data_IF_535179027968
#
_entry.id   IF_535179027968
#
_cell.length_a   1.000
_cell.length_b   1.000
_cell.length_c   1.000
_cell.angle_alpha   90.00
_cell.angle_beta   90.00
_cell.angle_gamma   90.00
#
_symmetry.space_group_name_H-M   'P 1'
#
loop_
_entity.id
_entity.type
_entity.pdbx_description
1 polymer ?
#
# COMPACT_ATOMS: atom_id res chain seq x y z
N UNK A 1 -5.39 14.56 -26.99
CA UNK A 1 -6.21 13.94 -26.12
C UNK A 1 -5.69 12.94 -25.34
N UNK A 2 -4.91 13.00 -24.64
CA UNK A 2 -4.12 12.11 -23.71
C UNK A 2 -5.24 11.33 -22.87
N UNK A 3 -4.84 9.65 -23.08
CA UNK A 3 -5.65 9.03 -22.42
C UNK A 3 -5.68 9.07 -20.98
N UNK A 4 -7.19 9.30 -20.83
CA UNK A 4 -7.82 9.61 -19.45
C UNK A 4 -8.39 7.69 -18.69
N UNK A 5 -7.45 6.88 -19.35
CA UNK A 5 -7.48 5.70 -18.89
C UNK A 5 -6.35 4.94 -18.56
N UNK A 6 -5.75 5.59 -17.40
CA UNK A 6 -4.80 4.70 -16.01
C UNK A 6 -5.19 3.95 -15.11
N UNK A 7 -6.44 3.25 -15.80
CA UNK A 7 -7.72 2.65 -14.98
C UNK A 7 -7.02 1.61 -13.73
N UNK A 8 -6.78 1.92 -12.67
CA UNK A 8 -6.59 0.72 -11.66
C UNK A 8 -4.69 0.58 -11.93
N UNK A 9 -4.02 0.97 -11.08
CA UNK A 9 -2.43 0.99 -10.70
C UNK A 9 -2.12 0.01 -10.07
N UNK A 10 -3.30 -0.41 -9.25
CA UNK A 10 -3.15 -1.47 -7.68
C UNK A 10 -4.25 -3.14 -8.13
N UNK A 11 -2.85 -3.71 -9.28
CA UNK A 11 -3.89 -4.91 -9.51
C UNK A 11 -2.53 -6.20 -9.07
N UNK A 12 -2.92 -7.11 -9.00
CA UNK A 12 -2.11 -8.44 -8.31
C UNK A 12 -0.85 -8.17 -9.48
N UNK A 13 0.21 -8.48 -9.29
CA UNK A 13 1.48 -8.37 -9.25
C UNK A 13 2.29 -10.01 -8.76
N UNK A 14 2.18 -10.88 -10.32
CA UNK A 14 2.83 -12.09 -9.70
C UNK A 14 4.42 -11.75 -9.25
N UNK A 15 5.04 -11.47 -10.01
CA UNK A 15 6.56 -10.87 -10.11
C UNK A 15 6.41 -10.48 -8.24
N UNK A 16 5.78 -9.09 -7.98
CA UNK A 16 6.18 -8.64 -6.47
C UNK A 16 5.47 -10.11 -5.52
N UNK A 17 4.50 -10.90 -5.77
CA UNK A 17 4.33 -11.51 -4.62
C UNK A 17 5.20 -12.94 -4.64
N UNK A 18 5.97 -13.01 -5.96
CA UNK A 18 7.19 -14.01 -5.49
C UNK A 18 8.13 -13.59 -5.02
N UNK A 19 8.42 -12.23 -5.29
CA UNK A 19 9.44 -11.54 -4.12
C UNK A 19 9.37 -11.25 -3.58
N UNK A 20 8.26 -11.38 -2.72
CA UNK A 20 7.21 -11.42 -1.13
C UNK A 20 7.73 -12.96 -0.92
N UNK A 21 7.69 -13.61 -0.92
CA UNK A 21 7.58 -15.22 -0.98
C UNK A 21 9.01 -15.63 -0.82
N UNK A 22 9.69 -15.18 -1.57
CA UNK A 22 11.19 -15.17 -1.64
C UNK A 22 11.92 -14.40 -0.19
N UNK A 23 11.26 -13.20 0.20
CA UNK A 23 12.03 -12.48 1.63
C UNK A 23 11.27 -13.57 2.63
N UNK A 24 9.99 -13.93 2.90
CA UNK A 24 9.15 -14.71 3.54
C UNK A 24 10.49 -15.69 3.71
N UNK A 25 10.65 -16.60 2.72
CA UNK A 25 11.59 -17.95 2.71
C UNK A 25 12.48 -17.75 3.53
N UNK A 26 13.46 -16.76 3.15
CA UNK A 26 15.32 -16.05 3.51
C UNK A 26 14.84 -15.92 5.13
N UNK A 27 13.62 -15.06 5.63
CA UNK A 27 13.32 -14.82 6.77
C UNK A 27 12.99 -16.27 7.72
N UNK A 28 12.20 -16.87 7.36
CA UNK A 28 11.61 -18.31 8.07
C UNK A 28 13.00 -19.37 7.64
N UNK A 29 14.12 -19.53 6.36
CA UNK A 29 15.07 -20.06 7.06
C UNK A 29 16.31 -19.74 7.95
N UNK A 30 16.27 -18.34 8.57
CA UNK A 30 17.12 -17.49 9.57
C UNK A 30 16.34 -17.62 10.70
N UNK A 31 15.08 -17.77 10.70
CA UNK A 31 14.54 -18.07 12.28
C UNK A 31 14.69 -19.41 13.00
N UNK A 32 14.80 -19.08 14.20
CA UNK A 32 14.85 -20.01 15.00
C UNK A 32 14.05 -20.18 15.90
N UNK A 33 13.49 -21.33 15.64
CA UNK A 33 11.94 -22.03 16.74
C UNK A 33 12.28 -22.17 18.03
N UNK A 34 11.70 -21.55 19.04
CA UNK A 34 11.48 -22.10 20.38
C UNK A 34 10.65 -22.61 20.55
N UNK A 35 10.52 -24.24 20.81
CA UNK A 35 8.91 -24.56 20.68
C UNK A 35 8.51 -24.08 22.44
N UNK A 36 9.41 -23.93 23.60
CA UNK A 36 8.74 -23.33 24.29
C UNK A 36 8.51 -22.08 24.47
N UNK A 37 8.39 -21.27 23.27
CA UNK A 37 7.76 -20.00 23.08
C UNK A 37 6.71 -19.79 21.85
N UNK A 38 5.66 -19.23 22.24
CA UNK A 38 4.69 -19.71 21.30
C UNK A 38 4.39 -19.33 19.74
N UNK A 39 5.39 -18.32 19.25
CA UNK A 39 5.01 -17.38 18.75
C UNK A 39 6.11 -16.71 16.97
N UNK A 40 7.43 -18.17 16.54
CA UNK A 40 7.94 -18.00 15.78
C UNK A 40 8.27 -20.01 14.97
N UNK A 41 7.59 -19.58 13.69
CA UNK A 41 7.39 -20.66 12.99
C UNK A 41 9.25 -20.44 12.34
N UNK A 42 9.89 -21.21 12.52
CA UNK A 42 11.35 -21.08 11.90
C UNK A 42 11.91 -22.45 11.31
N UNK A 43 12.47 -22.92 10.38
CA UNK A 43 13.50 -23.84 9.83
C UNK A 43 14.00 -24.28 10.65
N UNK A 44 15.09 -23.89 11.51
CA UNK A 44 15.86 -24.37 12.80
C UNK A 44 14.62 -23.95 14.20
N UNK A 45 15.12 -25.30 14.97
CA UNK A 45 14.51 -25.67 15.81
C UNK A 45 15.86 -25.78 17.47
N UNK A 46 15.29 -24.47 17.87
CA UNK A 46 15.81 -25.17 19.22
C UNK A 46 15.42 -25.81 20.77
N UNK A 47 16.26 -26.42 21.10
CA UNK A 47 15.66 -27.09 22.46
C UNK A 47 16.68 -27.00 23.37
N UNK A 48 16.56 -26.63 24.64
CA UNK A 48 17.13 -26.52 26.04
C UNK A 48 17.09 -27.89 27.14
N UNK A 49 18.21 -28.74 26.93
CA UNK A 49 17.87 -29.76 27.95
C UNK A 49 18.54 -29.85 29.13
N UNK A 50 18.71 -30.63 30.36
CA UNK A 50 18.99 -30.28 31.13
C UNK A 50 20.33 -31.72 31.22
N UNK A 51 21.51 -32.22 31.29
CA UNK A 51 22.08 -33.12 31.36
C UNK A 51 22.28 -33.73 29.86
N UNK A 52 23.59 -34.47 29.85
CA UNK A 52 24.10 -34.88 28.25
C UNK A 52 23.41 -35.88 28.32
N UNK A 53 23.18 -37.23 28.83
CA UNK A 53 22.01 -38.21 28.56
C UNK A 53 20.77 -38.10 27.96
N UNK A 54 20.23 -37.26 28.86
CA UNK A 54 19.30 -36.62 28.27
C UNK A 54 18.96 -35.95 26.73
N UNK A 55 19.91 -34.87 26.45
CA UNK A 55 20.22 -34.58 25.13
C UNK A 55 20.65 -35.30 24.16
N UNK A 56 21.36 -36.17 24.29
CA UNK A 56 21.72 -37.39 23.64
C UNK A 56 20.93 -38.20 23.56
N UNK A 57 19.89 -38.73 23.65
CA UNK A 57 18.73 -39.26 23.69
C UNK A 57 17.78 -38.38 22.55
N UNK A 58 17.11 -37.08 22.95
CA UNK A 58 16.77 -36.00 22.55
C UNK A 58 17.33 -35.57 20.94
N UNK A 59 18.44 -35.58 21.04
CA UNK A 59 18.93 -35.57 19.34
C UNK A 59 19.05 -36.85 18.67
N UNK A 60 18.91 -38.14 19.51
CA UNK A 60 18.71 -38.78 18.55
C UNK A 60 17.31 -39.22 17.83
N UNK A 61 16.38 -38.91 18.49
CA UNK A 61 14.85 -39.08 18.36
C UNK A 61 14.97 -38.12 17.16
N UNK A 62 15.31 -36.42 17.13
CA UNK A 62 15.32 -36.13 16.33
C UNK A 62 15.84 -36.07 15.02
N UNK A 63 16.61 -36.53 14.99
CA UNK A 63 17.53 -37.62 13.71
C UNK A 63 16.67 -38.88 13.12
N UNK A 64 16.17 -39.46 14.06
CA UNK A 64 15.09 -40.34 13.54
C UNK A 64 13.97 -40.01 12.80
N UNK A 65 13.68 -39.02 13.57
CA UNK A 65 12.13 -38.38 12.61
C UNK A 65 12.52 -37.11 11.57
N UNK A 66 14.05 -37.32 10.92
CA UNK A 66 14.21 -36.82 9.98
C UNK A 66 14.67 -35.38 9.82
N UNK A 67 14.81 -34.72 11.00
CA UNK A 67 15.70 -33.07 11.71
C UNK A 67 16.97 -33.50 11.10
N UNK A 68 17.99 -32.58 10.88
CA UNK A 68 19.20 -32.74 9.98
C UNK A 68 20.16 -31.93 10.67
N UNK A 69 21.71 -32.50 11.53
CA UNK A 69 22.22 -31.26 11.57
C UNK A 69 22.41 -29.97 11.14
N UNK A 70 22.67 -29.22 11.51
CA UNK A 70 22.90 -27.76 11.15
C UNK A 70 24.14 -27.86 9.96
N UNK A 71 23.82 -27.03 8.68
CA UNK A 71 25.24 -27.17 7.84
C UNK A 71 26.37 -26.45 8.26
N UNK A 72 27.34 -27.01 7.62
CA UNK A 72 28.86 -26.51 8.25
C UNK A 72 29.00 -25.38 8.02
N UNK A 73 28.10 -24.59 7.06
CA UNK A 73 28.22 -22.63 7.20
C UNK A 73 27.31 -22.25 8.17
N UNK A 74 26.95 -22.96 8.93
CA UNK A 74 26.13 -21.64 9.54
C UNK A 74 26.83 -21.14 10.70
N UNK A 75 26.48 -20.26 11.01
CA UNK A 75 26.84 -19.53 12.05
C UNK A 75 26.35 -20.09 13.58
N UNK A 76 25.46 -20.87 13.79
CA UNK A 76 25.16 -21.52 14.90
C UNK A 76 25.69 -22.81 15.03
N UNK A 77 26.41 -23.16 16.22
CA UNK A 77 26.41 -24.20 16.68
C UNK A 77 25.27 -25.56 16.68
N UNK A 78 25.60 -26.71 16.51
CA UNK A 78 24.79 -27.27 16.65
C UNK A 78 24.41 -28.08 18.14
N UNK A 79 25.07 -27.45 19.00
CA UNK A 79 25.59 -28.22 20.20
C UNK A 79 26.00 -26.74 20.91
N UNK A 80 25.55 -26.32 21.74
CA UNK A 80 25.65 -25.44 23.09
C UNK A 80 25.61 -25.90 24.63
N UNK A 81 27.28 -25.82 24.82
CA UNK A 81 26.72 -26.12 26.59
C UNK A 81 26.65 -24.81 27.51
N UNK A 82 25.89 -24.78 28.02
CA UNK A 82 25.16 -23.58 28.59
C UNK A 82 25.49 -23.90 30.74
N UNK A 83 26.90 -23.34 30.98
CA UNK A 83 26.92 -23.72 32.36
C UNK A 83 25.90 -22.66 33.01
N UNK A 84 25.25 -23.06 34.37
CA UNK A 84 24.48 -22.48 35.43
C UNK A 84 25.68 -22.34 36.51
N UNK A 85 24.66 -21.32 37.32
CA UNK A 85 25.33 -20.54 38.61
C UNK A 85 25.22 -22.24 39.80
N UNK A 86 24.54 -22.98 39.38
CA UNK A 86 24.60 -23.89 40.34
C UNK A 86 25.14 -25.29 40.10
N UNK A 87 26.34 -25.51 38.91
CA UNK A 87 27.29 -26.50 38.78
C UNK A 87 25.80 -27.53 37.75
N UNK A 88 24.71 -27.13 37.32
CA UNK A 88 23.81 -27.60 36.28
C UNK A 88 24.25 -27.08 34.80
N UNK A 89 24.56 -28.31 34.01
CA UNK A 89 24.84 -28.48 32.65
C UNK A 89 23.37 -28.52 31.28
N UNK A 90 23.31 -27.47 31.40
CA UNK A 90 22.32 -27.12 30.22
C UNK A 90 23.01 -27.30 28.79
N UNK A 91 22.26 -27.95 28.18
CA UNK A 91 22.27 -28.36 26.41
C UNK A 91 21.59 -27.75 25.81
N UNK A 92 22.03 -26.95 24.97
CA UNK A 92 21.29 -26.32 23.59
C UNK A 92 21.45 -27.32 22.33
N UNK A 93 19.98 -27.38 21.49
CA UNK A 93 20.73 -28.42 20.59
C UNK A 93 19.71 -27.59 19.34
N UNK A 94 20.58 -27.43 18.28
CA UNK A 94 19.54 -26.83 17.12
C UNK A 94 20.01 -27.49 16.24
N UNK A 95 18.88 -27.77 15.36
CA UNK A 95 18.64 -29.09 14.06
C UNK A 95 17.97 -28.19 13.41
N UNK A 96 17.67 -28.52 12.01
CA UNK A 96 17.05 -28.19 10.58
C UNK A 96 15.51 -29.24 10.90
N UNK A 97 14.46 -28.34 10.31
CA UNK A 97 13.29 -28.93 10.51
C UNK A 97 13.23 -30.05 8.85
N UNK A 98 12.66 -31.01 9.10
CA UNK A 98 12.29 -32.21 7.67
C UNK A 98 12.12 -31.55 6.81
N UNK A 99 12.31 -31.41 5.64
CA UNK A 99 11.87 -30.80 4.36
C UNK A 99 10.63 -30.78 4.17
N UNK A 100 10.10 -31.82 3.88
CA UNK A 100 8.41 -31.84 4.06
C UNK A 100 7.43 -31.10 4.97
N UNK A 101 8.14 -30.93 6.21
CA UNK A 101 7.57 -30.00 7.46
C UNK A 101 7.35 -28.93 7.26
N UNK A 102 9.09 -28.45 6.29
CA UNK A 102 9.32 -27.06 6.21
C UNK A 102 8.81 -26.65 4.76
N UNK A 103 8.23 -27.46 3.94
CA UNK A 103 7.60 -26.90 2.79
C UNK A 103 6.27 -26.91 3.26
N UNK A 104 5.48 -27.53 3.69
CA UNK A 104 4.01 -27.27 4.56
C UNK A 104 3.82 -25.61 5.08
N UNK A 105 4.91 -25.72 6.00
CA UNK A 105 4.92 -24.30 6.97
C UNK A 105 5.28 -23.13 5.94
N UNK A 106 6.06 -23.02 5.14
CA UNK A 106 6.44 -22.39 4.27
C UNK A 106 5.50 -22.01 3.19
N UNK A 107 4.48 -23.03 2.76
CA UNK A 107 3.02 -23.35 1.70
C UNK A 107 2.19 -22.48 2.92
N UNK A 108 2.24 -22.47 3.85
CA UNK A 108 0.96 -21.86 4.48
C UNK A 108 1.01 -20.75 5.18
N UNK A 109 2.62 -20.19 5.03
CA UNK A 109 3.06 -18.78 4.77
C UNK A 109 2.72 -17.65 4.08
N UNK A 110 3.08 -18.53 2.47
CA UNK A 110 2.70 -17.71 1.21
C UNK A 110 1.19 -17.40 0.78
N UNK A 111 0.62 -18.82 1.64
CA UNK A 111 -1.00 -19.11 1.19
C UNK A 111 -1.74 -17.69 2.35
N UNK A 112 -1.05 -17.01 3.18
CA UNK A 112 -1.98 -16.24 4.21
C UNK A 112 -0.78 -15.08 3.96
N UNK A 113 0.06 -15.00 3.28
CA UNK A 113 0.79 -13.75 2.54
C UNK A 113 0.05 -13.53 1.29
N UNK A 114 -0.55 -14.26 0.55
CA UNK A 114 -1.30 -14.28 -0.63
C UNK A 114 -2.88 -13.55 -0.59
N UNK A 115 -3.37 -13.90 0.92
CA UNK A 115 -4.65 -13.20 0.95
C UNK A 115 -4.28 -12.20 1.67
N UNK A 116 -3.74 -11.69 2.52
CA UNK A 116 -3.24 -10.44 2.84
C UNK A 116 -2.93 -9.34 1.88
N UNK A 117 -1.99 -10.08 0.74
CA UNK A 117 -1.97 -8.89 -0.38
C UNK A 117 -2.82 -9.09 -1.19
N UNK A 118 -3.58 -9.72 -1.84
CA UNK A 118 -4.96 -9.63 -2.33
C UNK A 118 -5.85 -8.18 -1.72
N UNK A 119 -5.89 -8.48 -0.17
CA UNK A 119 -6.99 -7.58 0.55
C UNK A 119 -5.94 -6.08 0.76
N UNK A 120 -5.07 -6.50 0.95
CA UNK A 120 -4.26 -4.59 0.63
C UNK A 120 -4.22 -3.97 -1.25
N UNK A 121 -4.55 -4.64 -1.94
CA UNK A 121 -5.09 -4.94 -3.09
C UNK A 121 -6.66 -4.18 -3.17
N UNK A 122 -7.40 -4.48 -2.54
CA UNK A 122 -8.37 -4.06 -2.70
C UNK A 122 -8.90 -3.23 -2.15
N UNK A 123 -8.09 -2.81 -0.72
CA UNK A 123 -8.23 -1.84 -0.23
C UNK A 123 -7.22 -0.49 -0.92
N UNK A 124 -6.23 -0.94 -1.88
CA UNK A 124 -5.75 0.25 -2.28
C UNK A 124 -6.44 0.84 -3.47
N UNK A 125 -7.17 0.03 -4.07
CA UNK A 125 -8.49 -0.32 -5.39
C UNK A 125 -9.77 0.96 -4.56
N UNK A 126 -10.16 0.74 -3.72
CA UNK A 126 -10.85 1.52 -3.00
C UNK A 126 -10.87 2.55 -2.71
N UNK A 127 -9.86 2.97 -2.09
CA UNK A 127 -9.03 4.62 -1.78
C UNK A 127 -8.72 5.02 -2.80
N UNK A 128 -8.15 4.81 -4.41
CA UNK A 128 -7.88 5.20 -5.14
C UNK A 128 -9.34 5.54 -6.17
N UNK A 129 -10.69 4.98 -6.30
CA UNK A 129 -11.72 5.19 -6.95
C UNK A 129 -11.93 6.25 -5.90
N UNK A 130 -11.85 6.39 -4.84
CA UNK A 130 -12.22 7.86 -3.96
C UNK A 130 -11.68 8.79 -4.34
N UNK A 131 -10.37 8.86 -4.33
CA UNK A 131 -9.20 9.83 -5.02
C UNK A 131 -9.83 10.40 -6.48
N UNK A 132 -10.10 9.58 -7.32
CA UNK A 132 -10.45 10.35 -8.54
C UNK A 132 -11.88 10.63 -8.57
N UNK A 133 -12.38 10.06 -7.77
CA UNK A 133 -14.23 10.95 -7.28
C UNK A 133 -14.04 11.88 -7.13
N UNK A 134 -13.33 12.21 -6.38
CA UNK A 134 -12.95 13.28 -5.92
C UNK A 134 -12.31 14.62 -6.53
N UNK A 135 -11.18 14.02 -7.55
CA UNK A 135 -10.80 14.91 -8.54
C UNK A 135 -11.90 15.34 -9.71
N UNK A 136 -12.29 14.27 -9.92
CA UNK A 136 -13.34 14.30 -11.08
C UNK A 136 -14.84 15.14 -10.63
N UNK A 137 -14.88 15.60 -9.19
CA UNK A 137 -15.86 16.24 -9.19
C UNK A 137 -15.71 17.77 -8.82
N UNK A 138 -14.26 17.74 -8.06
CA UNK A 138 -13.34 19.35 -8.31
C UNK A 138 -13.49 19.58 -9.38
N UNK A 139 -13.40 18.86 -10.29
CA UNK A 139 -12.95 19.05 -11.80
C UNK A 139 -14.12 19.90 -12.32
N UNK A 140 -15.50 18.78 -12.08
CA UNK A 140 -16.37 18.98 -12.61
C UNK A 140 -17.29 20.72 -11.89
N UNK A 141 -17.36 20.89 -10.68
CA UNK A 141 -17.38 22.16 -9.94
C UNK A 141 -16.67 23.61 -10.84
N UNK A 142 -15.43 23.14 -10.90
CA UNK A 142 -14.62 24.35 -11.31
C UNK A 142 -14.68 24.80 -12.73
N UNK A 143 -15.55 23.38 -13.73
CA UNK A 143 -16.11 23.89 -14.76
C UNK A 143 -17.25 24.38 -14.52
N UNK A 144 -18.00 24.11 -13.99
CA UNK A 144 -19.41 24.93 -13.73
C UNK A 144 -19.15 26.29 -12.99
N UNK A 145 -18.10 26.59 -11.93
CA UNK A 145 -18.24 27.72 -11.60
C UNK A 145 -17.47 28.82 -12.98
N UNK A 146 -16.64 28.47 -13.63
CA UNK A 146 -16.51 29.32 -15.00
C UNK A 146 -17.21 29.30 -16.07
N UNK A 147 -18.03 28.24 -16.02
CA UNK A 147 -19.87 28.54 -16.95
C UNK A 147 -20.38 29.84 -16.59
N UNK A 148 -20.87 29.57 -15.08
CA UNK A 148 -21.87 30.71 -14.94
C UNK A 148 -21.23 31.85 -14.73
N UNK A 149 -19.89 32.07 -14.20
CA UNK A 149 -19.12 33.17 -14.65
C UNK A 149 -18.99 33.74 -16.19
N UNK A 150 -18.82 32.99 -17.34
CA UNK A 150 -18.67 33.63 -18.83
C UNK A 150 -20.39 33.77 -19.11
N UNK A 151 -21.47 32.57 -18.24
CA UNK A 151 -22.65 33.80 -18.38
C UNK A 151 -22.75 34.88 -18.27
N UNK A 152 -22.49 35.11 -16.70
CA UNK A 152 -22.54 36.52 -16.11
C UNK A 152 -21.85 37.70 -17.01
N UNK A 153 -20.75 37.53 -17.42
CA UNK A 153 -19.98 38.37 -17.99
C UNK A 153 -20.99 38.50 -19.30
N UNK A 154 -21.27 37.70 -20.72
CA UNK A 154 -22.36 37.71 -21.45
C UNK A 154 -23.05 38.61 -21.00
N UNK A 155 -24.12 38.55 -20.02
CA UNK A 155 -25.43 39.08 -19.98
C UNK A 155 -24.79 40.68 -19.57
N UNK A 156 -24.06 40.63 -18.71
CA UNK A 156 -23.46 42.24 -18.15
C UNK A 156 -22.88 42.95 -19.80
N UNK A 157 -22.36 42.52 -20.42
CA UNK A 157 -22.18 42.65 -21.86
C UNK A 157 -23.02 43.44 -22.58
N UNK A 158 -23.83 42.38 -23.03
CA UNK A 158 -25.30 42.57 -23.85
C UNK A 158 -25.75 43.75 -23.17
N UNK A 159 -26.32 43.66 -21.81
CA UNK A 159 -27.09 44.87 -20.96
C UNK A 159 -26.38 46.24 -21.60
N UNK A 160 -25.18 46.34 -21.20
CA UNK A 160 -24.06 47.30 -21.50
C UNK A 160 -24.50 47.71 -22.89
N UNK A 161 -24.78 47.11 -24.77
CA UNK A 161 -24.95 47.76 -25.05
C UNK A 161 -26.01 47.64 -25.61
N UNK A 162 -27.49 46.83 -24.92
CA UNK A 162 -28.47 47.46 -24.87
C UNK A 162 -28.83 49.02 -24.18
N UNK A 163 -28.09 49.61 -23.18
CA UNK A 163 -27.85 50.77 -22.74
C UNK A 163 -27.25 51.62 -23.45
N UNK A 164 -25.99 51.58 -24.07
CA UNK A 164 -25.75 52.43 -24.39
C UNK A 164 -26.48 52.38 -26.09
N UNK A 165 -27.28 51.59 -26.69
CA UNK A 165 -27.84 51.98 -28.02
C UNK A 165 -29.14 53.01 -27.17
N UNK A 166 -29.70 52.47 -26.24
CA UNK A 166 -30.49 53.80 -25.76
C UNK A 166 -30.24 55.23 -25.59
N UNK A 167 -29.40 55.10 -25.33
CA UNK A 167 -28.59 56.27 -24.69
C UNK A 167 -28.39 57.02 -26.06
N UNK A 168 -27.91 56.34 -27.00
CA UNK A 168 -27.52 57.02 -28.55
C UNK A 168 -29.00 57.02 -29.27
N UNK A 169 -29.78 56.89 -29.13
CA UNK A 169 -31.24 56.94 -29.30
C UNK A 169 -31.69 58.09 -28.65
N UNK A 170 -32.04 58.20 -27.58
CA UNK A 170 -32.25 59.10 -26.79
C UNK A 170 -31.18 60.36 -27.10
N UNK A 171 -30.41 60.58 -26.79
CA UNK A 171 -29.59 61.60 -27.73
C UNK A 171 -29.95 62.08 -29.07
N UNK A 172 -30.23 61.27 -29.98
CA UNK A 172 -30.95 61.51 -31.47
C UNK A 172 -31.93 61.85 -31.45
N UNK A 173 -33.05 61.08 -30.72
CA UNK A 173 -34.26 61.94 -30.19
C UNK A 173 -34.11 63.49 -29.38
N UNK A 174 -33.23 63.78 -28.77
CA UNK A 174 -33.05 65.15 -27.89
C UNK A 174 -32.49 66.18 -29.26
N UNK A 175 -32.04 65.80 -29.70
CA UNK A 175 -30.84 66.93 -31.17
C UNK A 175 -32.43 66.92 -32.07
N UNK A 176 -32.92 66.04 -32.48
CA UNK A 176 -33.90 66.19 -33.50
C UNK A 176 -35.43 67.05 -33.13
N UNK A 177 -35.62 67.22 -31.74
CA UNK A 177 -36.23 68.01 -30.69
C UNK A 177 -35.48 69.32 -31.00
N UNK A 178 -34.36 70.01 -31.19
CA UNK A 178 -33.79 71.05 -30.97
C UNK A 178 -33.65 71.42 -29.79
N UNK A 179 -33.60 70.22 -28.55
CA UNK A 179 -32.94 70.61 -26.81
C UNK A 179 -31.39 70.24 -26.72
N UNK A 180 -30.83 69.79 -27.74
CA UNK A 180 -29.64 69.66 -27.61
C UNK A 180 -28.71 69.94 -29.58
N UNK A 181 -27.53 70.22 -29.23
CA UNK A 181 -27.07 70.56 -30.70
C UNK A 181 -25.80 69.26 -31.02
N UNK A 182 -25.64 69.15 -32.31
CA UNK A 182 -24.84 67.88 -33.10
C UNK A 182 -23.99 67.40 -32.21
N UNK A 183 -23.11 68.20 -31.25
CA UNK A 183 -22.09 67.57 -30.85
C UNK A 183 -22.45 67.15 -28.64
N UNK A 184 -24.32 67.17 -28.81
CA UNK A 184 -24.91 66.68 -27.62
C UNK A 184 -24.84 67.48 -26.26
N UNK A 185 -24.69 68.85 -26.49
CA UNK A 185 -24.89 69.80 -25.83
C UNK A 185 -25.65 70.70 -25.64
N UNK A 186 -26.00 71.42 -24.27
CA UNK A 186 -27.65 71.85 -24.58
C UNK A 186 -27.65 73.22 -25.65
N UNK A 187 -28.58 72.84 -26.56
CA UNK A 187 -29.05 73.70 -27.40
C UNK A 187 -29.54 75.45 -27.20
#
# INVERSE_FOLDING_TARGET
>A
MENQNTIMQNVFSQTTFDHMCDQARIFYEATIEKPQHLNAKGAIVEFMIEGCQPAAHKYHELLSAGYTPLPVESPLESFHLVGTAGGVVLIQIHVVKPADQRAAELNDIFTGMKVQYLKDLEVAQAQEIERQVEITLAAAARKEEAKQLAAQKALADKVRAEMQESRDKLRASLIAKGKLNEDGEAA
#
